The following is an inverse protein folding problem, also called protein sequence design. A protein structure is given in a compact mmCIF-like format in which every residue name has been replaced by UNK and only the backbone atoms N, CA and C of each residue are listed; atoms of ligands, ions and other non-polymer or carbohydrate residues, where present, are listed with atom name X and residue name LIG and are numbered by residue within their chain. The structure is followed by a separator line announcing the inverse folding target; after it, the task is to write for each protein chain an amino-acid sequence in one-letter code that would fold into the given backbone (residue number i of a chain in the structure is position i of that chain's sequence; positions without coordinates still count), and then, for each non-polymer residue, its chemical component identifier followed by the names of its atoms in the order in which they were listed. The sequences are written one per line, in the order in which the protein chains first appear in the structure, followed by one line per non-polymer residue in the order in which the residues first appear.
data_IF_268430440410
#
_entry.id   IF_268430440410
#
_cell.length_a   1.000
_cell.length_b   1.000
_cell.length_c   1.000
_cell.angle_alpha   90.00
_cell.angle_beta   90.00
_cell.angle_gamma   90.00
#
_symmetry.space_group_name_H-M   'P 1'
#
loop_
_entity.id
_entity.type
_entity.pdbx_description
1 polymer ?
#
# COMPACT_ATOMS: atom_id res chain seq x y z
N UNK A 1 -10.59 5.09 -14.10
CA UNK A 1 -9.32 5.75 -14.25
C UNK A 1 -8.10 5.35 -14.11
N UNK A 2 -7.75 3.93 -14.70
CA UNK A 2 -6.74 2.96 -14.64
C UNK A 2 -5.61 3.80 -14.37
N UNK A 3 -4.65 3.70 -12.91
CA UNK A 3 -3.73 3.95 -12.61
C UNK A 3 -2.53 3.71 -13.70
N UNK A 4 -2.41 4.12 -14.66
CA UNK A 4 -1.36 2.96 -15.50
C UNK A 4 -0.09 3.96 -15.00
N UNK A 5 0.88 2.78 -14.79
CA UNK A 5 2.05 2.78 -15.22
C UNK A 5 2.91 3.06 -16.55
N UNK A 6 3.85 3.33 -16.76
CA UNK A 6 4.37 3.19 -18.32
C UNK A 6 6.26 2.97 -18.17
N UNK A 7 6.42 1.45 -18.66
CA UNK A 7 8.00 1.18 -18.36
C UNK A 7 8.36 2.15 -19.78
N UNK A 8 9.41 2.80 -19.10
CA UNK A 8 10.63 3.77 -20.33
C UNK A 8 11.89 2.58 -20.65
N UNK A 9 12.08 2.29 -21.35
CA UNK A 9 13.39 1.31 -21.92
C UNK A 9 13.84 1.95 -22.97
N UNK A 10 15.82 2.21 -22.36
CA UNK A 10 16.22 2.72 -23.35
C UNK A 10 17.27 1.50 -24.23
N UNK A 11 17.58 2.09 -25.49
CA UNK A 11 18.31 1.34 -26.27
C UNK A 11 19.68 0.80 -25.45
N UNK A 12 20.50 1.97 -24.85
CA UNK A 12 21.67 1.62 -24.29
C UNK A 12 21.29 2.15 -22.94
N UNK A 13 21.20 1.83 -21.54
CA UNK A 13 20.95 2.04 -20.33
C UNK A 13 20.14 1.37 -19.26
N UNK A 14 19.88 1.81 -18.54
CA UNK A 14 18.99 0.99 -17.62
C UNK A 14 17.53 1.68 -17.53
N UNK A 15 16.43 0.77 -17.38
CA UNK A 15 15.11 0.97 -17.67
C UNK A 15 14.24 1.50 -16.34
N UNK A 16 13.38 2.65 -16.70
CA UNK A 16 12.85 3.46 -15.66
C UNK A 16 10.94 3.16 -15.51
N UNK A 17 10.41 3.32 -14.78
CA UNK A 17 8.91 3.23 -14.78
C UNK A 17 8.34 4.70 -14.23
N UNK A 18 7.58 5.66 -15.72
CA UNK A 18 7.02 6.23 -14.81
C UNK A 18 5.38 6.26 -14.62
N UNK A 19 5.01 6.76 -13.47
CA UNK A 19 3.59 6.77 -12.59
C UNK A 19 3.23 7.98 -12.01
N UNK A 20 2.09 8.41 -11.66
CA UNK A 20 1.49 9.50 -11.17
C UNK A 20 2.56 9.45 -9.63
N UNK A 21 2.26 10.29 -9.26
CA UNK A 21 2.64 10.66 -7.86
C UNK A 21 2.00 10.13 -6.56
N UNK A 22 0.74 9.99 -6.85
CA UNK A 22 -0.54 9.39 -5.89
C UNK A 22 -0.30 7.67 -5.89
N UNK A 23 -0.17 7.15 -7.27
CA UNK A 23 0.29 5.55 -7.35
C UNK A 23 1.89 5.31 -6.32
N UNK A 24 2.79 6.15 -7.15
CA UNK A 24 4.07 6.36 -5.78
C UNK A 24 3.80 6.44 -4.72
N UNK A 25 3.41 7.07 -3.70
CA UNK A 25 2.56 7.17 -2.40
C UNK A 25 2.29 6.02 -1.90
N UNK A 26 1.50 5.82 -2.61
CA UNK A 26 0.06 4.48 -2.27
C UNK A 26 1.24 3.76 -1.93
N UNK A 27 2.00 3.06 -3.19
CA UNK A 27 3.05 2.15 -2.93
C UNK A 27 3.63 2.20 -1.89
N UNK A 28 5.03 3.34 -1.89
CA UNK A 28 5.55 3.65 -0.94
C UNK A 28 5.21 2.94 0.45
N UNK A 29 3.83 4.22 0.81
CA UNK A 29 2.52 3.83 2.54
C UNK A 29 3.06 2.27 2.50
N UNK A 30 2.13 1.27 1.58
CA UNK A 30 2.05 0.07 1.37
C UNK A 30 3.18 -0.75 2.12
N UNK A 31 4.23 -0.54 1.21
CA UNK A 31 5.36 -0.71 1.69
C UNK A 31 6.05 -0.58 3.08
N UNK A 32 5.90 0.46 3.06
CA UNK A 32 6.18 0.93 4.92
C UNK A 32 5.59 0.01 5.81
N UNK A 33 4.24 -0.07 6.01
CA UNK A 33 3.22 -0.88 6.21
C UNK A 33 3.22 -2.47 6.55
N UNK A 34 4.27 -2.93 5.48
CA UNK A 34 4.89 -3.98 5.37
C UNK A 34 6.26 -4.74 5.82
N UNK A 35 6.56 -3.69 5.89
CA UNK A 35 8.03 -3.54 5.67
C UNK A 35 8.32 -5.04 6.96
N UNK A 36 7.57 -4.27 8.10
CA UNK A 36 7.95 -5.55 9.48
C UNK A 36 7.21 -6.34 9.68
N UNK A 37 7.62 -7.75 9.63
CA UNK A 37 6.58 -8.93 9.61
C UNK A 37 5.54 -8.85 10.51
N UNK A 38 5.81 -8.49 12.14
CA UNK A 38 5.21 -8.53 13.13
C UNK A 38 3.73 -7.26 12.76
N UNK A 39 4.20 -5.85 12.33
CA UNK A 39 3.08 -4.96 11.50
C UNK A 39 2.43 -5.62 10.52
N UNK A 40 3.21 -6.11 9.80
CA UNK A 40 1.75 -6.72 8.60
C UNK A 40 1.12 -7.47 8.75
N UNK A 41 1.73 -8.78 10.36
CA UNK A 41 0.97 -9.25 10.37
C UNK A 41 -0.64 -9.41 11.38
N UNK A 42 -0.14 -8.11 12.53
CA UNK A 42 -1.28 -7.68 12.81
C UNK A 42 -2.23 -6.62 12.19
N UNK A 43 -1.35 -6.16 11.00
CA UNK A 43 -2.51 -5.09 10.17
C UNK A 43 -3.58 -6.37 9.17
N UNK A 44 -3.16 -7.62 8.59
CA UNK A 44 -3.61 -8.45 8.24
C UNK A 44 -4.57 -8.84 8.89
N UNK A 45 -4.32 -9.51 10.21
CA UNK A 45 -5.35 -9.58 10.92
C UNK A 45 -6.13 -8.85 11.70
N UNK A 46 -6.48 -7.88 11.74
CA UNK A 46 -7.17 -6.65 11.59
C UNK A 46 -8.13 -6.00 10.56
N UNK A 47 -7.33 -6.26 9.12
CA UNK A 47 -8.30 -6.12 8.20
C UNK A 47 -9.18 -7.23 7.85
N UNK A 48 -9.01 -8.58 8.47
CA UNK A 48 -9.74 -9.84 8.62
C UNK A 48 -10.72 -9.45 9.69
N UNK A 49 -10.64 -9.69 10.92
CA UNK A 49 -11.40 -9.14 12.01
C UNK A 49 -12.70 -8.14 11.38
N UNK A 50 -11.84 -6.89 11.02
CA UNK A 50 -13.25 -6.03 10.17
C UNK A 50 -13.80 -6.42 9.40
N UNK A 51 -13.48 -7.55 8.04
CA UNK A 51 -14.09 -7.73 7.23
C UNK A 51 -15.14 -8.89 7.45
N UNK A 52 -14.43 -9.40 8.64
CA UNK A 52 -15.80 -10.95 9.44
C UNK A 52 -16.65 -10.25 10.43
N UNK A 53 -16.97 -8.93 10.38
CA UNK A 53 -17.89 -7.95 11.09
C UNK A 53 -17.55 -8.17 12.25
N UNK A 54 -16.24 -8.54 13.23
CA UNK A 54 -15.57 -8.33 14.74
C UNK A 54 -14.67 -7.35 15.06
N UNK A 55 -14.97 -5.67 14.15
CA UNK A 55 -15.08 -4.49 14.75
C UNK A 55 -15.54 -4.29 15.66
N UNK A 56 -14.94 -3.06 16.43
CA UNK A 56 -15.62 -2.59 17.92
C UNK A 56 -15.70 -1.69 17.60
N UNK A 57 -17.15 -0.88 17.59
CA UNK A 57 -17.55 0.76 17.26
C UNK A 57 -16.88 1.28 18.82
N UNK A 58 -16.02 2.47 18.76
CA UNK A 58 -15.64 3.18 20.11
C UNK A 58 -15.37 4.30 19.48
N UNK A 59 -16.24 5.50 20.91
CA UNK A 59 -15.99 6.81 20.80
C UNK A 59 -14.60 7.23 20.73
N UNK A 60 -13.96 8.08 20.25
CA UNK A 60 -12.84 8.67 20.64
C UNK A 60 -12.65 9.20 21.89
N UNK A 61 -11.04 8.68 22.81
CA UNK A 61 -10.98 9.71 23.77
C UNK A 61 -10.01 11.06 23.60
N UNK A 62 -10.64 11.98 24.29
CA UNK A 62 -9.66 13.03 24.17
C UNK A 62 -8.83 12.55 25.54
#
# INVERSE_FOLDING_TARGET
YASLRTLITRQNGEACVLMSLEVYNSLKETAYLLRFPVNARRLADSIESLKSGRGIEKDIIE
#
